data_IF_556441454791
#
_entry.id   IF_556441454791
#
_cell.length_a   1.000
_cell.length_b   1.000
_cell.length_c   1.000
_cell.angle_alpha   90.00
_cell.angle_beta   90.00
_cell.angle_gamma   90.00
#
_symmetry.space_group_name_H-M   'P 1'
#
loop_
_entity.id
_entity.type
_entity.pdbx_description
1 polymer ?
#
# COMPACT_ATOMS: atom_id res chain seq x y z
N UNK A 1 -38.88 -3.92 10.41
CA UNK A 1 -38.28 -2.53 9.23
C UNK A 1 -37.48 -2.20 10.49
N UNK A 2 -37.34 -2.51 11.85
CA UNK A 2 -36.48 -1.48 12.98
C UNK A 2 -34.97 -2.04 12.94
N UNK A 3 -34.81 -3.18 12.46
CA UNK A 3 -32.93 -4.01 13.05
C UNK A 3 -32.21 -2.72 12.01
N UNK A 4 -32.54 -1.99 10.88
CA UNK A 4 -31.55 -1.19 10.31
C UNK A 4 -30.76 -0.02 10.39
N UNK A 5 -31.72 0.98 11.40
CA UNK A 5 -31.51 1.88 12.51
C UNK A 5 -30.39 1.96 13.43
N UNK A 6 -30.51 0.71 14.11
CA UNK A 6 -29.90 0.52 15.82
C UNK A 6 -28.36 0.14 15.06
N UNK A 7 -28.03 -0.69 13.50
CA UNK A 7 -26.87 -0.95 13.24
C UNK A 7 -26.21 0.91 12.96
N UNK A 8 -27.13 1.34 12.48
CA UNK A 8 -26.12 2.88 11.50
C UNK A 8 -25.71 3.06 12.74
N UNK A 9 -26.52 3.49 13.60
CA UNK A 9 -25.93 4.23 14.96
C UNK A 9 -24.95 3.95 15.56
N UNK A 10 -24.79 2.79 16.00
CA UNK A 10 -23.69 2.11 16.40
C UNK A 10 -22.37 2.25 15.56
N UNK A 11 -22.45 2.14 14.38
CA UNK A 11 -21.18 2.71 13.35
C UNK A 11 -21.37 4.08 13.08
N UNK A 12 -22.26 4.79 13.79
CA UNK A 12 -22.03 6.55 13.87
C UNK A 12 -21.34 6.79 15.14
N UNK A 13 -20.72 6.02 16.07
CA UNK A 13 -20.17 6.45 17.21
C UNK A 13 -18.94 5.92 17.33
N UNK A 14 -18.18 5.72 15.87
CA UNK A 14 -17.11 5.80 15.61
C UNK A 14 -16.78 7.02 15.54
N UNK A 15 -16.48 7.84 16.69
CA UNK A 15 -16.02 8.99 16.40
C UNK A 15 -14.61 9.60 15.58
N UNK A 16 -15.37 11.01 14.79
CA UNK A 16 -15.03 11.55 13.73
C UNK A 16 -13.44 11.63 13.58
N UNK A 17 -13.10 11.86 14.99
CA UNK A 17 -11.48 12.19 15.52
C UNK A 17 -11.06 10.44 15.52
N UNK A 18 -11.57 9.54 15.97
CA UNK A 18 -10.81 8.37 15.88
C UNK A 18 -10.59 7.79 14.57
N UNK A 19 -11.72 8.08 13.61
CA UNK A 19 -11.22 8.36 11.99
C UNK A 19 -10.30 9.16 11.21
N UNK A 20 -10.09 10.43 11.63
CA UNK A 20 -8.71 11.35 11.67
C UNK A 20 -7.62 10.36 11.70
N UNK A 21 -7.55 10.12 13.35
CA UNK A 21 -6.85 9.76 14.06
C UNK A 21 -5.86 8.56 13.27
N UNK A 22 -6.80 7.22 12.76
CA UNK A 22 -6.75 5.91 12.23
C UNK A 22 -5.88 6.52 10.49
N UNK A 23 -6.76 7.87 10.00
CA UNK A 23 -6.07 7.96 8.40
C UNK A 23 -4.52 8.99 8.65
N UNK A 24 -4.66 9.47 9.70
CA UNK A 24 -3.39 9.95 10.36
C UNK A 24 -2.29 9.27 10.41
N UNK A 25 -2.39 8.05 11.14
CA UNK A 25 -1.55 6.58 11.44
C UNK A 25 -1.63 5.93 10.63
N UNK A 26 -2.19 5.62 9.02
CA UNK A 26 -2.24 5.33 8.25
C UNK A 26 -0.88 5.75 6.88
N UNK A 27 -1.36 7.19 7.11
CA UNK A 27 -0.60 7.76 6.31
C UNK A 27 0.69 8.23 7.08
N UNK A 28 0.88 7.95 8.37
CA UNK A 28 2.44 8.28 8.81
C UNK A 28 3.16 6.61 8.82
N UNK A 29 2.28 5.56 8.94
CA UNK A 29 3.00 4.56 9.29
C UNK A 29 3.28 4.41 7.35
N UNK A 30 2.70 4.67 7.03
CA UNK A 30 2.61 4.30 5.32
C UNK A 30 4.03 4.96 4.88
N UNK A 31 4.68 6.40 5.53
CA UNK A 31 5.32 7.11 5.18
C UNK A 31 6.76 6.57 6.12
N UNK A 32 6.68 6.04 7.38
CA UNK A 32 7.55 5.48 7.93
C UNK A 32 8.13 4.49 7.62
N UNK A 33 7.49 3.58 7.10
CA UNK A 33 7.14 2.44 6.47
C UNK A 33 7.96 2.48 5.05
N UNK A 34 7.91 3.24 4.09
CA UNK A 34 8.19 3.93 2.96
C UNK A 34 10.24 4.25 3.37
N UNK A 35 9.92 5.10 4.65
CA UNK A 35 11.40 5.34 5.00
C UNK A 35 12.47 4.33 6.04
N UNK A 36 11.69 3.32 6.17
CA UNK A 36 12.00 1.79 6.93
C UNK A 36 12.52 1.42 5.59
N UNK A 37 12.00 1.22 4.66
CA UNK A 37 12.50 0.89 3.01
C UNK A 37 13.68 1.59 2.76
N UNK A 38 13.60 2.59 2.81
CA UNK A 38 14.67 3.62 2.41
C UNK A 38 16.00 3.68 3.00
N UNK A 39 15.66 3.65 4.47
CA UNK A 39 16.79 3.14 5.57
C UNK A 39 16.92 2.00 5.77
N UNK A 40 16.56 0.65 5.46
CA UNK A 40 16.87 -1.12 5.75
C UNK A 40 17.63 -1.31 4.38
N UNK A 41 17.40 -0.84 2.86
CA UNK A 41 18.00 -1.37 1.95
C UNK A 41 19.50 -0.85 2.02
N UNK A 42 20.19 -1.92 2.34
CA UNK A 42 22.14 -2.37 2.31
C UNK A 42 22.65 -0.91 1.23
N UNK A 43 23.94 -0.24 1.94
CA UNK A 43 24.16 0.73 1.48
C UNK A 43 24.40 0.30 -0.39
N UNK A 44 23.24 1.19 -0.95
CA UNK A 44 23.36 1.13 -2.89
C UNK A 44 24.48 1.98 -2.81
N UNK A 45 24.99 1.58 -4.45
CA UNK A 45 25.99 2.56 -4.70
C UNK A 45 25.42 3.83 -4.59
N UNK A 46 25.71 5.41 -4.86
CA UNK A 46 25.11 6.48 -5.25
C UNK A 46 24.74 6.71 -6.55
N UNK A 47 25.37 5.45 -7.72
CA UNK A 47 24.72 5.47 -8.88
C UNK A 47 23.64 4.51 -9.33
N UNK A 48 23.38 3.59 -8.20
CA UNK A 48 22.09 2.84 -8.93
C UNK A 48 20.64 3.41 -7.63
N UNK A 49 21.30 3.90 -6.55
CA UNK A 49 19.93 4.51 -6.02
C UNK A 49 18.85 4.86 -6.89
N UNK A 50 19.61 5.94 -8.31
CA UNK A 50 18.47 6.24 -8.61
C UNK A 50 17.77 5.60 -9.67
N UNK A 51 17.95 4.10 -9.51
CA UNK A 51 17.57 2.88 -10.72
C UNK A 51 16.02 2.23 -9.28
N UNK A 52 16.24 2.66 -8.31
CA UNK A 52 14.91 1.86 -7.40
C UNK A 52 14.55 3.36 -7.37
N UNK A 53 13.02 3.57 -8.68
CA UNK A 53 12.52 3.87 -9.04
C UNK A 53 10.74 2.52 -9.63
N UNK A 54 9.83 3.12 -9.02
CA UNK A 54 8.26 2.63 -9.22
C UNK A 54 8.39 2.96 -10.47
N UNK A 55 8.47 1.22 -11.48
CA UNK A 55 8.32 0.93 -12.79
C UNK A 55 7.45 1.23 -13.19
N UNK A 56 7.30 1.81 -14.31
CA UNK A 56 6.11 2.53 -14.40
C UNK A 56 5.60 1.60 -16.42
N UNK A 57 7.19 1.19 -16.75
CA UNK A 57 7.15 0.65 -18.20
C UNK A 57 7.53 -0.58 -17.77
N UNK A 58 8.16 -1.77 -19.01
CA UNK A 58 8.36 -3.01 -18.67
C UNK A 58 9.52 -3.26 -18.63
N UNK A 59 10.56 -2.36 -19.68
CA UNK A 59 12.02 -2.19 -19.38
C UNK A 59 12.40 -1.28 -18.12
N UNK A 60 11.56 -1.14 -17.32
CA UNK A 60 11.95 -0.22 -15.61
C UNK A 60 11.78 -1.38 -15.12
N UNK A 61 10.67 -2.12 -15.29
CA UNK A 61 10.36 -2.97 -14.32
C UNK A 61 11.41 -4.51 -14.59
N UNK A 62 12.44 -4.54 -15.83
CA UNK A 62 13.43 -5.99 -15.76
C UNK A 62 14.76 -4.49 -15.33
N UNK A 63 15.01 -3.11 -15.67
CA UNK A 63 15.94 -3.04 -15.35
C UNK A 63 15.94 -3.13 -13.50
N UNK A 64 15.21 -2.95 -12.85
CA UNK A 64 14.16 -2.82 -11.16
C UNK A 64 14.91 -4.42 -10.99
N UNK A 65 14.26 -5.35 -11.57
CA UNK A 65 14.19 -6.79 -11.27
C UNK A 65 15.94 -7.14 -11.92
N UNK A 66 16.42 -7.00 -12.27
CA UNK A 66 18.03 -7.48 -12.56
C UNK A 66 18.80 -6.78 -11.24
N UNK A 67 18.42 -6.10 -10.99
CA UNK A 67 18.99 -4.75 -9.64
C UNK A 67 18.81 -5.93 -8.68
N UNK A 68 17.64 -5.86 -8.15
CA UNK A 68 17.17 -6.64 -7.15
C UNK A 68 17.53 -8.30 -6.71
N UNK A 69 17.28 -8.39 -7.65
CA UNK A 69 18.07 -9.82 -8.08
C UNK A 69 19.22 -10.42 -7.60
N UNK A 70 20.23 -9.39 -8.10
CA UNK A 70 21.70 -9.30 -7.73
C UNK A 70 21.74 -8.96 -5.76
N UNK A 71 21.06 -7.82 -5.74
CA UNK A 71 21.00 -7.52 -4.07
C UNK A 71 20.29 -8.50 -3.00
N UNK A 72 19.26 -9.50 -3.50
CA UNK A 72 18.38 -10.70 -3.09
C UNK A 72 19.30 -11.55 -2.93
N UNK A 73 20.93 -12.04 -3.31
CA UNK A 73 21.42 -12.46 -3.52
C UNK A 73 22.31 -12.79 -1.76
N UNK A 74 22.73 -11.40 -1.60
CA UNK A 74 23.76 -11.06 -0.09
C UNK A 74 22.03 -10.58 1.29
N UNK A 75 21.22 -10.16 0.42
CA UNK A 75 19.89 -9.43 1.69
C UNK A 75 18.55 -9.55 0.99
N UNK A 76 18.22 -11.10 0.97
CA UNK A 76 17.23 -11.68 0.41
C UNK A 76 15.91 -11.03 1.70
N UNK A 77 15.60 -10.99 2.87
CA UNK A 77 14.38 -10.46 3.55
C UNK A 77 14.51 -8.74 3.43
N UNK A 78 15.59 -8.41 2.81
CA UNK A 78 15.48 -6.53 2.67
C UNK A 78 14.85 -6.69 1.53
N UNK A 79 15.03 -7.12 0.40
CA UNK A 79 14.59 -7.07 -0.91
C UNK A 79 13.07 -7.41 -0.61
N UNK A 80 12.67 -8.48 0.12
CA UNK A 80 11.17 -9.01 0.12
C UNK A 80 10.20 -7.89 1.30
N UNK A 81 10.90 -7.42 2.36
CA UNK A 81 10.37 -6.71 2.72
C UNK A 81 9.72 -5.34 2.23
N UNK A 82 11.42 -4.52 1.16
CA UNK A 82 11.21 -3.74 0.25
C UNK A 82 9.97 -3.90 -0.54
N UNK A 83 9.91 -5.04 -1.30
CA UNK A 83 8.98 -5.02 -2.32
C UNK A 83 7.41 -5.26 -1.88
N UNK A 84 7.78 -6.18 -0.41
CA UNK A 84 6.35 -5.68 0.27
C UNK A 84 5.47 -4.57 0.81
N UNK A 85 6.66 -3.82 1.02
CA UNK A 85 5.75 -2.55 1.99
C UNK A 85 5.52 -1.81 0.87
N UNK A 86 6.55 -1.39 -0.41
CA UNK A 86 5.78 -0.76 -1.42
C UNK A 86 4.86 -1.17 -2.73
N UNK A 87 4.54 -2.39 -2.35
CA UNK A 87 3.36 -2.83 -3.12
C UNK A 87 2.08 -2.84 -1.82
N UNK A 88 2.27 -3.12 -1.07
CA UNK A 88 1.39 -2.42 -0.05
C UNK A 88 1.03 -1.03 0.33
N UNK A 89 1.57 -0.21 0.08
CA UNK A 89 1.84 1.73 -0.34
C UNK A 89 0.36 1.48 -1.34
N UNK A 90 1.69 1.42 -3.04
CA UNK A 90 0.96 1.20 -4.27
C UNK A 90 -0.11 0.77 -4.16
N UNK A 91 -0.79 -0.17 -3.90
CA UNK A 91 -2.09 -0.20 -3.57
C UNK A 91 -3.06 0.41 -2.75
N UNK A 92 -2.35 0.60 -1.59
CA UNK A 92 -3.39 1.24 -0.81
C UNK A 92 -3.67 2.36 -0.94
N UNK A 93 -3.00 3.32 -1.68
CA UNK A 93 -2.98 4.64 -2.17
C UNK A 93 -3.49 4.57 -3.76
N UNK A 94 -3.95 3.46 -4.22
CA UNK A 94 -4.07 3.40 -5.55
C UNK A 94 -3.72 3.59 -6.74
N UNK A 95 -1.85 3.50 -6.98
CA UNK A 95 -0.95 3.98 -7.66
C UNK A 95 -1.01 3.28 -8.24
N UNK A 96 -0.51 3.50 -9.75
CA UNK A 96 -0.10 3.20 -11.02
C UNK A 96 0.96 2.64 -10.87
N UNK A 97 1.28 1.23 -10.93
CA UNK A 97 2.87 0.40 -10.47
C UNK A 97 2.97 -0.92 -10.35
N UNK A 98 1.71 -1.01 -8.99
CA UNK A 98 1.51 -2.35 -8.28
C UNK A 98 1.87 -3.49 -9.16
N UNK A 99 0.70 -3.44 -10.40
CA UNK A 99 0.86 -4.69 -11.66
C UNK A 99 2.43 -4.99 -11.95
N UNK A 100 3.46 -4.20 -11.94
CA UNK A 100 5.01 -4.69 -12.29
C UNK A 100 5.80 -4.82 -11.19
N UNK A 101 5.10 -4.74 -9.55
CA UNK A 101 6.01 -5.20 -8.55
C UNK A 101 5.19 -6.77 -8.27
N UNK A 102 3.97 -6.99 -9.01
CA UNK A 102 3.92 -8.42 -8.93
C UNK A 102 4.11 -9.57 -9.78
N UNK A 103 4.37 -8.80 -10.81
CA UNK A 103 5.78 -9.74 -12.38
C UNK A 103 7.07 -9.86 -11.87
N UNK A 104 7.19 -8.50 -10.92
CA UNK A 104 8.86 -8.34 -10.12
C UNK A 104 8.78 -9.65 -9.35
N UNK A 105 7.71 -9.62 -8.77
CA UNK A 105 8.11 -10.66 -7.37
C UNK A 105 7.77 -12.19 -8.23
N UNK A 106 7.28 -12.41 -8.92
CA UNK A 106 7.54 -13.80 -9.89
C UNK A 106 8.75 -14.02 -10.48
N UNK A 107 9.60 -12.79 -10.35
CA UNK A 107 10.63 -12.86 -11.31
C UNK A 107 11.73 -12.86 -10.08
N UNK A 108 11.66 -12.44 -8.99
CA UNK A 108 12.22 -12.20 -7.62
C UNK A 108 12.54 -13.83 -6.95
N UNK A 109 11.51 -14.21 -6.69
CA UNK A 109 11.03 -14.80 -5.63
C UNK A 109 10.70 -16.89 -6.38
N UNK A 110 10.37 -17.75 -5.20
CA UNK A 110 10.16 -18.48 -5.82
C UNK A 110 8.41 -18.74 -6.03
N UNK A 111 7.57 -19.34 -6.87
CA UNK A 111 6.00 -19.53 -7.02
C UNK A 111 5.44 -19.28 -5.46
N UNK A 112 5.59 -20.32 -4.84
CA UNK A 112 4.84 -20.04 -3.16
C UNK A 112 5.21 -18.68 -2.62
N UNK A 113 6.58 -18.30 -2.58
CA UNK A 113 6.56 -17.27 -1.61
C UNK A 113 5.70 -15.90 -2.50
N UNK A 114 6.36 -15.90 -3.97
CA UNK A 114 5.90 -15.03 -4.72
C UNK A 114 4.33 -14.45 -4.30
N UNK A 115 3.59 -16.05 -4.58
CA UNK A 115 2.10 -16.12 -4.46
C UNK A 115 1.32 -15.87 -3.29
N UNK A 116 2.38 -16.10 -2.10
CA UNK A 116 1.75 -15.61 -0.82
C UNK A 116 1.95 -14.06 -0.76
N UNK A 117 3.08 -13.77 -0.88
CA UNK A 117 3.52 -12.24 -0.94
C UNK A 117 2.47 -11.52 -2.04
N UNK A 118 2.05 -11.58 -2.95
CA UNK A 118 0.67 -10.90 -4.31
C UNK A 118 -0.15 -10.98 -3.44
N UNK A 119 -0.75 -12.03 -2.95
CA UNK A 119 -1.81 -12.37 -2.26
C UNK A 119 -2.18 -11.85 -0.72
N UNK A 120 -1.09 -11.50 -0.09
CA UNK A 120 -1.24 -11.03 1.15
C UNK A 120 -1.17 -9.20 1.22
N UNK A 121 -0.33 -9.18 0.31
CA UNK A 121 -0.10 -7.35 -0.27
C UNK A 121 -1.43 -7.13 -1.06
N UNK A 122 -1.90 -7.62 -1.50
CA UNK A 122 -3.32 -7.13 -2.37
C UNK A 122 -4.52 -7.11 -1.69
N UNK A 123 -4.63 -8.36 -0.58
CA UNK A 123 -5.87 -8.24 0.41
C UNK A 123 -5.59 -6.88 1.40
N UNK A 124 -4.29 -6.77 2.01
CA UNK A 124 -3.98 -5.74 3.07
C UNK A 124 -4.11 -4.42 2.45
N UNK A 125 -3.59 -4.10 1.08
CA UNK A 125 -3.69 -3.13 0.43
C UNK A 125 -4.97 -2.73 0.07
N UNK A 126 -5.72 -3.23 -0.37
CA UNK A 126 -7.28 -3.02 -1.24
C UNK A 126 -8.09 -3.10 0.07
N UNK A 127 -7.53 -3.68 1.21
CA UNK A 127 -8.68 -3.53 2.82
C UNK A 127 -8.02 -2.07 3.34
N UNK A 128 -6.83 -1.50 3.17
CA UNK A 128 -6.37 -0.31 3.88
C UNK A 128 -7.29 0.89 2.75
N UNK A 129 -7.08 0.66 1.45
CA UNK A 129 -7.55 1.63 0.16
C UNK A 129 -9.20 1.38 0.83
N UNK A 130 -10.00 0.50 0.89
CA UNK A 130 -11.27 0.43 1.43
C UNK A 130 -11.76 1.30 2.43
N UNK A 131 -11.00 1.20 3.60
CA UNK A 131 -10.56 1.99 4.30
C UNK A 131 -10.40 3.47 4.84
N UNK A 132 -9.82 3.67 4.16
CA UNK A 132 -9.18 5.17 3.26
C UNK A 132 -10.52 6.09 2.69
N UNK A 133 -10.93 5.23 1.94
CA UNK A 133 -12.52 5.34 1.02
C UNK A 133 -13.39 5.32 1.88
N UNK A 134 -14.15 4.61 2.78
CA UNK A 134 -15.29 4.85 3.35
C UNK A 134 -14.74 5.95 4.71
N UNK A 135 -13.62 6.25 5.15
CA UNK A 135 -13.74 7.72 5.86
C UNK A 135 -13.47 8.59 4.71
N UNK A 136 -12.89 8.72 4.21
CA UNK A 136 -12.49 10.32 3.13
C UNK A 136 -13.79 10.70 2.61
N UNK A 137 -14.37 9.33 2.03
CA UNK A 137 -15.66 9.56 1.10
C UNK A 137 -16.80 10.14 2.34
N UNK A 138 -16.44 9.59 3.21
CA UNK A 138 -18.12 9.93 4.29
C UNK A 138 -17.75 11.40 4.36
N UNK A 139 -16.18 11.92 4.96
CA UNK A 139 -16.26 13.42 5.13
C UNK A 139 -16.33 13.88 3.71
N UNK A 140 -16.14 13.83 2.80
CA UNK A 140 -16.15 14.44 1.17
C UNK A 140 -17.86 14.75 1.18
N UNK A 141 -18.59 13.38 1.18
CA UNK A 141 -19.85 13.75 1.02
C UNK A 141 -20.73 14.89 2.20
N UNK A 142 -20.23 14.76 3.24
CA UNK A 142 -20.97 15.64 4.23
C UNK A 142 -20.28 17.03 4.19
N UNK A 143 -19.05 17.09 3.40
CA UNK A 143 -18.83 18.43 3.36
C UNK A 143 -19.30 19.00 1.56
N UNK A 144 -19.72 18.60 1.03
CA UNK A 144 -19.93 18.75 -0.55
C UNK A 144 -21.25 18.03 -1.11
N UNK A 145 -21.74 17.99 -0.07
CA UNK A 145 -23.37 17.11 -0.55
C UNK A 145 -23.98 17.03 0.88
N UNK A 146 -24.40 17.79 1.63
CA UNK A 146 -25.04 17.49 3.13
C UNK A 146 -26.78 17.77 2.92
N UNK A 147 -27.57 18.34 1.67
CA UNK A 147 -28.55 17.91 1.31
C UNK A 147 -29.23 16.65 0.75
N UNK A 148 -28.03 15.57 0.80
CA UNK A 148 -28.12 14.32 -0.16
C UNK A 148 -27.87 13.12 1.25
N UNK A 149 -27.26 13.90 2.05
CA UNK A 149 -26.89 12.99 3.26
C UNK A 149 -27.91 13.01 4.12
N UNK A 150 -28.92 13.62 4.33
CA UNK A 150 -30.34 13.84 4.92
C UNK A 150 -31.48 13.07 4.66
N UNK A 151 -31.67 12.43 3.53
CA UNK A 151 -32.77 11.33 3.01
C UNK A 151 -31.79 10.19 3.65
#
# INVERSE_FOLDING_TARGET
MMTGRSQIEGFANISTRAALVSVAVIFFSSIFALSLVYRTFPKLRPDEKQHIKIPWNIEDAKTLGLVLNRYKKDHYYSVLSGVFLSYVFLQTFAIPGSLFLSILSGFLFNFYTALILVCTCSALGASLCFLLSQLLGRKLVWLYFPEKAKE
#
